data_IF_069007725747
#
_entry.id   IF_069007725747
#
_cell.length_a   1.000
_cell.length_b   1.000
_cell.length_c   1.000
_cell.angle_alpha   90.00
_cell.angle_beta   90.00
_cell.angle_gamma   90.00
#
_symmetry.space_group_name_H-M   'P 1'
#
loop_
_entity.id
_entity.type
_entity.pdbx_description
1 polymer ?
#
# COMPACT_ATOMS: atom_id res chain seq x y z
N UNK A 1 10.66 4.02 8.38
CA UNK A 1 9.74 4.25 7.12
C UNK A 1 10.97 3.52 6.35
N UNK A 2 12.13 4.35 5.93
CA UNK A 2 12.39 3.89 4.57
C UNK A 2 13.30 2.17 5.07
N UNK A 3 13.44 2.26 5.93
CA UNK A 3 14.03 0.56 6.14
C UNK A 3 12.75 -0.27 6.28
N UNK A 4 11.58 -0.45 7.00
CA UNK A 4 10.45 -0.92 7.07
C UNK A 4 9.32 -1.05 5.43
N UNK A 5 9.63 -0.41 4.67
CA UNK A 5 9.64 -0.53 3.17
C UNK A 5 10.52 -1.29 2.54
N UNK A 6 11.92 -1.33 2.76
CA UNK A 6 13.05 -2.00 2.20
C UNK A 6 12.57 -3.34 2.51
N UNK A 7 12.22 -3.83 3.94
CA UNK A 7 11.80 -5.05 4.57
C UNK A 7 10.62 -5.59 3.68
N UNK A 8 9.75 -4.85 3.29
CA UNK A 8 8.62 -5.32 2.58
C UNK A 8 8.82 -5.78 1.64
N UNK A 9 9.75 -4.91 0.64
CA UNK A 9 9.77 -4.69 -0.45
C UNK A 9 10.52 -6.19 -1.04
N UNK A 10 11.06 -6.83 0.04
CA UNK A 10 11.94 -7.75 -0.45
C UNK A 10 11.18 -8.94 0.19
N UNK A 11 10.34 -8.82 1.18
CA UNK A 11 9.45 -9.91 1.82
C UNK A 11 8.60 -10.84 0.95
N UNK A 12 7.83 -9.36 0.40
CA UNK A 12 6.22 -9.73 -0.39
C UNK A 12 6.79 -9.45 -1.85
N UNK A 13 8.63 -9.29 -2.47
CA UNK A 13 9.17 -9.48 -3.76
C UNK A 13 8.21 -8.39 -4.74
N UNK A 14 8.16 -7.16 -3.92
CA UNK A 14 7.43 -5.85 -4.59
C UNK A 14 7.97 -5.12 -5.83
N UNK A 15 7.01 -5.16 -6.75
CA UNK A 15 7.51 -4.58 -8.09
C UNK A 15 7.58 -2.84 -7.37
N UNK A 16 8.97 -1.96 -8.72
CA UNK A 16 8.95 -0.60 -8.02
C UNK A 16 7.53 0.45 -7.67
N UNK A 17 6.52 -0.35 -8.92
CA UNK A 17 5.42 0.24 -8.85
C UNK A 17 4.43 0.08 -7.65
N UNK A 18 4.76 -0.96 -7.27
CA UNK A 18 3.51 -1.41 -5.72
C UNK A 18 4.44 -0.43 -4.65
N UNK A 19 6.02 -0.27 -5.05
CA UNK A 19 6.60 0.34 -3.69
C UNK A 19 5.93 1.97 -3.77
N UNK A 20 6.01 2.39 -4.55
CA UNK A 20 5.33 3.74 -5.17
C UNK A 20 4.17 4.12 -4.56
N UNK A 21 3.46 3.18 -4.80
CA UNK A 21 1.63 2.90 -3.97
C UNK A 21 2.19 2.98 -3.09
N UNK A 22 2.29 1.94 -2.41
CA UNK A 22 2.59 2.28 -0.91
C UNK A 22 2.94 3.17 -0.45
N UNK A 23 4.60 3.49 -0.59
CA UNK A 23 4.83 4.94 -0.06
C UNK A 23 4.01 6.05 -0.37
N UNK A 24 3.18 6.16 -1.44
CA UNK A 24 1.80 7.37 -1.35
C UNK A 24 1.01 7.18 -0.47
N UNK A 25 0.32 5.92 -0.08
CA UNK A 25 -0.87 5.45 0.94
C UNK A 25 -0.15 6.12 1.99
N UNK A 26 0.98 5.02 2.15
CA UNK A 26 1.58 6.05 4.22
C UNK A 26 2.00 7.35 4.02
N UNK A 27 2.14 8.09 2.99
CA UNK A 27 2.34 9.74 2.89
C UNK A 27 0.65 10.62 3.29
N UNK A 28 -0.15 10.05 2.56
CA UNK A 28 -1.54 10.76 2.84
C UNK A 28 -1.94 9.64 4.07
N UNK A 29 -1.51 8.63 4.68
CA UNK A 29 -1.93 8.46 6.11
C UNK A 29 -1.00 9.18 7.56
N UNK A 30 -0.24 9.69 7.14
CA UNK A 30 0.50 10.51 8.01
C UNK A 30 0.04 12.22 7.77
N UNK A 31 -0.14 12.67 6.39
CA UNK A 31 -0.95 13.65 6.47
C UNK A 31 -1.92 13.82 7.09
N UNK A 32 -3.07 12.86 6.52
CA UNK A 32 -4.70 12.89 7.12
C UNK A 32 -5.21 11.74 8.08
N UNK A 33 -4.20 11.59 9.61
CA UNK A 33 -4.33 10.20 10.33
C UNK A 33 -5.76 9.63 9.70
N UNK A 34 -7.22 10.69 9.79
CA UNK A 34 -7.96 10.20 10.16
C UNK A 34 -9.22 10.35 8.89
N UNK A 35 -8.99 10.54 7.76
CA UNK A 35 -9.28 9.94 6.49
C UNK A 35 -8.89 9.13 6.38
N UNK A 36 -9.87 8.67 5.24
CA UNK A 36 -10.02 7.60 4.59
C UNK A 36 -9.07 7.65 2.96
N UNK A 37 -8.39 6.63 2.81
CA UNK A 37 -7.58 6.83 1.58
C UNK A 37 -8.23 6.16 0.21
N UNK A 38 -8.50 6.81 -0.63
CA UNK A 38 -9.47 6.67 -2.15
C UNK A 38 -8.52 6.18 -2.77
N UNK A 39 -8.19 5.06 -3.43
CA UNK A 39 -7.62 4.93 -4.84
C UNK A 39 -7.68 4.90 -6.01
N UNK A 40 -7.34 6.10 -6.53
CA UNK A 40 -8.27 5.92 -8.34
C UNK A 40 -8.13 4.77 -9.15
N UNK A 41 -8.52 4.73 -10.23
CA UNK A 41 -8.11 3.49 -11.35
C UNK A 41 -6.66 2.91 -11.55
N UNK A 42 -5.95 4.23 -11.50
CA UNK A 42 -4.62 4.29 -11.78
C UNK A 42 -4.01 3.73 -10.79
N UNK A 43 -4.08 4.12 -9.89
CA UNK A 43 -3.59 3.32 -8.58
C UNK A 43 -4.05 2.08 -8.09
N UNK A 44 -5.56 1.65 -8.86
CA UNK A 44 -6.52 0.33 -8.40
C UNK A 44 -5.20 -0.85 -9.32
N UNK A 45 -4.59 -0.29 -10.71
CA UNK A 45 -3.63 -0.62 -11.65
C UNK A 45 -2.12 -1.27 -11.08
N UNK A 46 -2.15 0.06 -10.19
CA UNK A 46 -0.32 -0.27 -9.46
C UNK A 46 -0.67 -1.19 -9.01
N UNK A 47 -1.42 -2.23 -7.92
CA UNK A 47 -1.81 -3.30 -7.16
C UNK A 47 -1.16 -4.45 -7.52
N UNK A 48 -1.17 -4.15 -9.10
CA UNK A 48 -1.07 -5.57 -10.03
C UNK A 48 -1.83 -6.75 -10.31
N UNK A 49 -3.50 -6.66 -9.35
CA UNK A 49 -4.67 -7.61 -9.42
C UNK A 49 -5.71 -6.79 -10.22
N UNK A 50 -6.42 -7.60 -10.83
CA UNK A 50 -7.50 -7.29 -11.56
C UNK A 50 -8.80 -7.96 -10.39
N UNK A 51 -8.19 -8.98 -10.15
CA UNK A 51 -9.53 -9.70 -9.34
C UNK A 51 -10.06 -9.35 -7.98
N UNK A 52 -11.21 -9.34 -8.01
CA UNK A 52 -11.54 -9.32 -6.89
C UNK A 52 -11.15 -9.96 -5.41
N UNK A 53 -10.84 -10.88 -5.25
CA UNK A 53 -9.69 -11.50 -4.27
C UNK A 53 -8.55 -11.00 -4.01
N UNK A 54 -7.39 -10.64 -4.83
CA UNK A 54 -6.07 -10.18 -5.10
C UNK A 54 -6.42 -8.41 -4.64
N UNK A 55 -7.75 -7.87 -5.18
CA UNK A 55 -7.81 -6.40 -4.41
C UNK A 55 -8.15 -6.60 -3.30
N UNK A 56 -9.09 -7.16 -2.77
CA UNK A 56 -9.70 -7.53 -1.19
C UNK A 56 -8.15 -7.37 -0.39
N UNK A 57 -7.24 -9.14 -0.64
CA UNK A 57 -5.89 -9.18 -0.24
C UNK A 57 -5.07 -8.07 0.21
N UNK A 58 -4.91 -7.02 -1.15
CA UNK A 58 -4.39 -5.64 -1.15
C UNK A 58 -5.01 -4.69 0.17
N UNK A 59 -6.12 -4.94 0.48
CA UNK A 59 -6.79 -3.71 1.06
C UNK A 59 -6.78 -4.26 2.83
N UNK A 60 -6.48 -5.71 2.89
CA UNK A 60 -6.35 -5.87 4.06
C UNK A 60 -4.63 -5.62 4.45
N UNK A 61 -3.51 -6.11 3.77
CA UNK A 61 -2.65 -5.75 3.93
C UNK A 61 -2.17 -4.24 4.25
N UNK A 62 -2.50 -3.22 3.12
CA UNK A 62 -2.63 -2.18 3.37
C UNK A 62 -3.31 -1.54 5.09
N UNK A 63 -4.06 -1.97 5.50
CA UNK A 63 -4.97 -1.65 6.95
C UNK A 63 -4.08 -2.15 7.95
N UNK A 64 -3.53 -3.40 7.96
CA UNK A 64 -2.79 -3.85 8.49
C UNK A 64 -0.64 -3.46 8.87
N UNK A 65 0.02 -2.60 7.75
CA UNK A 65 0.79 -2.65 7.31
C UNK A 65 0.80 -0.69 7.95
N UNK A 66 -0.10 -0.21 7.73
CA UNK A 66 -0.51 1.29 8.41
C UNK A 66 -0.84 1.46 9.97
N UNK A 67 -1.08 0.02 10.47
CA UNK A 67 -1.82 -0.35 12.15
C UNK A 67 -0.12 -0.61 12.69
N UNK A 68 0.59 -1.41 12.13
CA UNK A 68 2.04 -1.24 12.40
C UNK A 68 3.11 -0.24 12.42
N UNK A 69 2.93 0.38 11.28
CA UNK A 69 4.29 1.70 11.27
C UNK A 69 3.56 2.92 11.31
N UNK A 70 2.22 3.09 12.25
CA UNK A 70 1.95 4.89 12.26
C UNK A 70 1.37 4.85 13.97
#
# INVERSE_FOLDING_TARGET
MENAINEWEEEYEMSEIQIVLLKSIFKRKIENPTKDIVLNEKEIKMIGSEDEEGLSESRISFEELLFYLL
#
